data_IF_790314377182
#
_entry.id   IF_790314377182
#
_cell.length_a   1.000
_cell.length_b   1.000
_cell.length_c   1.000
_cell.angle_alpha   90.00
_cell.angle_beta   90.00
_cell.angle_gamma   90.00
#
_symmetry.space_group_name_H-M   'P 1'
#
loop_
_entity.id
_entity.type
_entity.pdbx_description
1 polymer ?
#
# COMPACT_ATOMS: atom_id res chain seq x y z
N UNK A 1 46.58 -27.51 -10.61
CA UNK A 1 45.92 -27.38 -11.98
C UNK A 1 45.10 -28.15 -12.43
N UNK A 2 44.17 -28.24 -12.49
CA UNK A 2 42.86 -27.37 -12.64
C UNK A 2 41.54 -27.77 -12.84
N UNK A 3 40.28 -27.52 -12.10
CA UNK A 3 39.75 -26.21 -12.11
C UNK A 3 38.89 -25.85 -13.00
N UNK A 4 37.49 -25.66 -11.97
CA UNK A 4 36.37 -25.67 -13.34
C UNK A 4 35.35 -26.24 -12.82
N UNK A 5 34.04 -26.10 -12.22
CA UNK A 5 33.32 -25.01 -12.03
C UNK A 5 31.93 -25.43 -11.49
N UNK A 6 31.53 -24.42 -10.08
CA UNK A 6 30.28 -24.96 -9.73
C UNK A 6 29.52 -23.91 -10.03
N UNK A 7 28.57 -24.48 -10.85
CA UNK A 7 27.44 -23.57 -11.05
C UNK A 7 26.85 -22.98 -10.29
N UNK A 8 27.12 -21.52 -10.10
CA UNK A 8 26.26 -20.68 -9.35
C UNK A 8 24.98 -20.47 -10.33
N UNK A 9 23.57 -20.02 -10.26
CA UNK A 9 22.94 -19.34 -10.88
C UNK A 9 21.57 -20.21 -11.34
N UNK A 10 20.63 -20.19 -10.59
CA UNK A 10 19.33 -20.91 -10.61
C UNK A 10 18.13 -20.19 -9.83
N UNK A 11 17.70 -19.26 -10.33
CA UNK A 11 16.95 -17.65 -9.45
C UNK A 11 15.61 -18.79 -9.58
N UNK A 12 15.15 -19.92 -8.14
CA UNK A 12 14.04 -20.27 -8.29
C UNK A 12 12.85 -19.72 -7.59
N UNK A 13 12.41 -18.81 -8.49
CA UNK A 13 10.81 -18.43 -8.29
C UNK A 13 10.08 -19.30 -8.85
N UNK A 14 9.94 -20.46 -7.81
CA UNK A 14 8.96 -22.24 -7.80
C UNK A 14 9.16 -22.18 -5.94
N UNK A 15 8.02 -22.20 -5.49
CA UNK A 15 7.42 -23.00 -4.97
C UNK A 15 7.62 -22.31 -2.95
N UNK A 16 7.98 -21.04 -2.74
CA UNK A 16 8.20 -20.56 -1.30
C UNK A 16 7.18 -19.91 -0.74
N UNK A 17 7.26 -18.49 -1.69
CA UNK A 17 6.23 -17.56 -0.98
C UNK A 17 5.49 -16.78 -2.00
N UNK A 18 4.27 -17.36 -1.97
CA UNK A 18 3.58 -16.61 -2.97
C UNK A 18 2.55 -15.80 -1.88
N UNK A 19 2.11 -14.19 -2.85
CA UNK A 19 1.48 -13.61 -2.26
C UNK A 19 0.11 -13.52 -1.84
N UNK A 20 -0.58 -14.72 -2.88
CA UNK A 20 -1.61 -15.17 -2.40
C UNK A 20 -1.63 -16.25 -0.86
N UNK A 21 -0.45 -16.60 -0.40
CA UNK A 21 -0.44 -17.12 1.16
C UNK A 21 -0.80 -16.23 1.60
N UNK A 22 -0.43 -14.90 2.27
CA UNK A 22 -0.23 -13.77 2.68
C UNK A 22 -2.19 -13.42 2.81
N UNK A 23 -2.21 -12.94 1.46
CA UNK A 23 -3.84 -12.85 0.95
C UNK A 23 -4.83 -13.76 2.19
N UNK A 24 -4.28 -14.99 2.24
CA UNK A 24 -5.60 -16.20 2.78
C UNK A 24 -5.38 -15.75 3.63
N UNK A 25 -3.82 -16.34 4.45
CA UNK A 25 -3.85 -15.87 5.92
C UNK A 25 -4.37 -14.49 6.36
N UNK A 26 -4.55 -13.15 5.91
CA UNK A 26 -4.78 -12.42 6.05
C UNK A 26 -6.74 -12.16 6.52
N UNK A 27 -7.09 -13.09 5.15
CA UNK A 27 -8.58 -12.72 5.31
C UNK A 27 -9.28 -13.75 6.16
N UNK A 28 -8.38 -15.26 6.65
CA UNK A 28 -8.50 -15.74 7.92
C UNK A 28 -8.52 -14.96 9.18
N UNK A 29 -7.67 -14.79 8.89
CA UNK A 29 -7.31 -13.82 10.90
C UNK A 29 -8.58 -12.65 10.56
N UNK A 30 -9.22 -12.04 9.63
CA UNK A 30 -10.03 -10.78 9.34
C UNK A 30 -11.25 -11.57 10.15
N UNK A 31 -11.40 -12.69 9.57
CA UNK A 31 -12.71 -13.73 9.84
C UNK A 31 -12.56 -14.22 11.08
N UNK A 32 -11.77 -14.53 11.77
CA UNK A 32 -11.67 -15.08 13.82
C UNK A 32 -12.40 -13.69 14.23
N UNK A 33 -11.88 -12.18 13.48
CA UNK A 33 -12.65 -11.35 14.49
C UNK A 33 -14.16 -10.67 13.94
N UNK A 34 -14.47 -10.63 12.50
CA UNK A 34 -15.43 -10.25 11.72
C UNK A 34 -15.41 -11.02 11.07
N UNK A 35 -17.14 -11.05 10.73
CA UNK A 35 -17.86 -11.58 9.31
C UNK A 35 -17.59 -10.72 8.06
N UNK A 36 -17.10 -11.17 7.05
CA UNK A 36 -16.67 -10.79 5.79
C UNK A 36 -17.65 -10.87 4.86
N UNK A 37 -18.42 -9.73 4.15
CA UNK A 37 -19.53 -10.46 3.01
C UNK A 37 -18.59 -9.58 1.69
N UNK A 38 -19.01 -10.24 0.56
CA UNK A 38 -18.11 -9.69 -0.69
C UNK A 38 -18.62 -8.41 -1.03
N UNK A 39 -18.22 -7.83 -1.42
CA UNK A 39 -18.19 -6.57 -2.14
C UNK A 39 -18.87 -6.22 -3.09
N UNK A 40 -19.85 -5.36 -3.27
CA UNK A 40 -19.90 -5.28 -4.57
C UNK A 40 -19.20 -5.45 -5.99
N UNK A 41 -17.63 -4.66 -5.86
CA UNK A 41 -16.86 -4.87 -6.33
C UNK A 41 -16.67 -5.84 -7.13
N UNK A 42 -16.48 -7.32 -6.37
CA UNK A 42 -15.85 -8.22 -6.39
C UNK A 42 -16.78 -9.03 -8.04
N UNK A 43 -17.85 -8.40 -8.22
CA UNK A 43 -18.32 -9.15 -9.68
C UNK A 43 -17.94 -8.81 -10.73
N UNK A 44 -17.97 -7.13 -10.62
CA UNK A 44 -17.27 -6.86 -11.54
C UNK A 44 -15.24 -7.68 -12.52
N UNK A 45 -14.95 -7.73 -11.05
CA UNK A 45 -13.37 -8.48 -11.34
C UNK A 45 -12.93 -9.55 -11.24
N UNK A 46 -13.86 -10.61 -10.69
CA UNK A 46 -14.07 -11.66 -10.22
C UNK A 46 -12.96 -12.38 -11.29
N UNK A 47 -13.37 -12.36 -12.80
CA UNK A 47 -12.64 -12.63 -13.84
C UNK A 47 -11.76 -11.36 -14.52
N UNK A 48 -10.40 -11.54 -14.22
CA UNK A 48 -9.45 -10.86 -14.98
C UNK A 48 -8.72 -11.33 -16.13
N UNK A 49 -9.14 -11.33 -17.13
CA UNK A 49 -8.25 -11.71 -18.46
C UNK A 49 -7.00 -11.07 -18.38
N UNK A 50 -5.81 -11.27 -18.54
CA UNK A 50 -4.70 -10.66 -19.46
C UNK A 50 -5.02 -10.76 -20.42
N UNK A 51 -3.78 -10.06 -21.40
CA UNK A 51 -3.43 -9.96 -22.77
C UNK A 51 -2.79 -11.18 -23.11
N UNK A 52 -1.85 -11.23 -22.38
CA UNK A 52 -1.46 -12.59 -22.35
C UNK A 52 -1.66 -13.93 -21.75
N UNK A 53 -1.79 -15.46 -22.21
CA UNK A 53 -2.42 -16.47 -21.09
C UNK A 53 -1.14 -16.46 -20.18
N UNK A 54 -0.09 -16.16 -20.10
CA UNK A 54 1.07 -16.31 -18.91
C UNK A 54 0.47 -15.40 -17.88
N UNK A 55 -0.34 -14.24 -17.56
CA UNK A 55 -0.49 -13.98 -16.29
C UNK A 55 -1.62 -14.43 -15.95
N UNK A 56 -1.72 -14.50 -14.41
CA UNK A 56 -2.54 -14.28 -13.51
C UNK A 56 -2.89 -13.25 -12.83
N UNK A 57 -4.12 -12.61 -12.65
CA UNK A 57 -4.40 -11.50 -11.70
C UNK A 57 -5.84 -12.30 -10.92
N UNK A 58 -5.50 -11.71 -9.73
CA UNK A 58 -6.51 -12.73 -8.60
C UNK A 58 -6.70 -11.35 -7.81
N UNK A 59 -8.63 -11.24 -7.82
CA UNK A 59 -8.94 -9.71 -7.35
C UNK A 59 -9.97 -10.11 -6.42
N UNK A 60 -9.92 -9.75 -4.96
CA UNK A 60 -10.95 -10.24 -4.02
C UNK A 60 -11.08 -8.94 -3.23
N UNK A 61 -12.78 -8.75 -2.95
CA UNK A 61 -13.10 -7.66 -1.90
C UNK A 61 -13.99 -8.17 -1.35
N UNK A 62 -13.91 -7.35 -0.20
CA UNK A 62 -14.75 -7.82 0.97
C UNK A 62 -14.95 -6.82 1.34
N UNK A 63 -16.41 -6.40 2.67
CA UNK A 63 -16.67 -5.51 3.76
C UNK A 63 -17.44 -6.39 4.77
N UNK A 64 -16.82 -5.42 5.98
CA UNK A 64 -17.57 -5.79 7.19
C UNK A 64 -17.69 -4.27 7.96
N UNK A 65 -18.10 -4.92 8.81
CA UNK A 65 -19.08 -3.83 9.93
C UNK A 65 -18.49 -2.17 10.21
N UNK A 66 -16.68 -2.59 10.23
CA UNK A 66 -15.80 -1.41 10.31
C UNK A 66 -15.05 -0.92 8.83
N UNK A 67 -15.29 -1.93 8.09
CA UNK A 67 -14.55 -2.22 6.94
C UNK A 67 -15.31 -1.86 5.96
N UNK A 68 -15.25 -0.34 5.22
CA UNK A 68 -15.82 -0.21 4.23
C UNK A 68 -15.08 -1.13 2.31
N UNK A 69 -13.71 -1.19 2.62
CA UNK A 69 -13.34 -2.45 1.42
C UNK A 69 -12.28 -2.83 2.02
N UNK A 70 -12.51 -4.29 2.17
CA UNK A 70 -11.00 -5.11 2.38
C UNK A 70 -11.24 -5.85 0.89
N UNK A 71 -9.79 -5.06 0.23
CA UNK A 71 -9.39 -5.71 -1.17
C UNK A 71 -8.41 -6.10 -1.35
N UNK A 72 -7.72 -7.01 -2.20
CA UNK A 72 -6.57 -7.42 -3.07
C UNK A 72 -6.50 -7.67 -4.05
N UNK A 73 -5.36 -7.53 -4.95
CA UNK A 73 -5.20 -7.75 -6.23
C UNK A 73 -3.86 -8.51 -6.34
N UNK A 74 -3.42 -9.37 -6.76
CA UNK A 74 -2.51 -10.05 -7.04
C UNK A 74 -1.89 -10.20 -8.25
N UNK A 75 -0.89 -10.40 -8.38
CA UNK A 75 -0.33 -10.45 -10.18
C UNK A 75 0.65 -11.57 -10.15
N UNK A 76 0.49 -12.64 -11.05
CA UNK A 76 1.27 -13.84 -11.00
C UNK A 76 1.89 -13.76 -12.28
N UNK A 77 2.71 -13.74 -12.74
CA UNK A 77 3.76 -14.20 -13.86
C UNK A 77 5.02 -15.25 -13.97
N UNK A 78 4.78 -16.13 -14.11
CA UNK A 78 5.89 -17.16 -14.26
C UNK A 78 7.00 -16.57 -14.42
N UNK A 79 8.65 -16.71 -13.53
CA UNK A 79 9.53 -16.29 -13.72
C UNK A 79 9.88 -14.94 -14.47
N UNK A 80 8.83 -13.64 -14.09
CA UNK A 80 9.05 -12.51 -14.66
C UNK A 80 8.43 -11.33 -13.84
N UNK A 81 7.20 -11.74 -12.72
CA UNK A 81 6.63 -10.65 -11.84
C UNK A 81 5.46 -10.78 -10.68
N UNK A 82 5.75 -10.68 -9.67
CA UNK A 82 4.69 -11.13 -8.88
C UNK A 82 3.85 -9.94 -7.81
N UNK A 83 2.67 -9.42 -7.76
CA UNK A 83 2.45 -8.32 -7.52
C UNK A 83 1.77 -8.41 -6.55
N UNK A 84 1.91 -7.98 -5.22
CA UNK A 84 0.51 -7.90 -4.50
C UNK A 84 0.47 -6.16 -4.28
N UNK A 85 -1.20 -5.44 -4.21
CA UNK A 85 -1.83 -4.52 -3.67
C UNK A 85 -2.89 -5.06 -2.97
N UNK A 86 -3.25 -4.93 -1.22
CA UNK A 86 -3.44 -5.02 -0.01
C UNK A 86 -4.02 -4.36 0.46
N UNK A 87 -5.10 -3.88 1.20
CA UNK A 87 -5.34 -2.76 1.82
C UNK A 87 -6.82 -2.77 2.35
N UNK A 88 -7.11 -2.26 3.23
CA UNK A 88 -8.05 -2.17 3.95
C UNK A 88 -8.16 -0.78 4.39
N UNK A 89 -9.69 -0.34 4.02
CA UNK A 89 -10.27 0.99 4.05
C UNK A 89 -11.48 1.16 5.51
N UNK A 90 -11.75 1.49 6.11
CA UNK A 90 -12.83 1.70 7.17
C UNK A 90 -13.68 2.33 7.12
N UNK A 91 -14.77 2.38 7.08
CA UNK A 91 -15.78 3.17 7.14
C UNK A 91 -16.07 4.54 7.55
N UNK A 92 -15.90 5.79 7.40
CA UNK A 92 -15.81 7.00 7.75
C UNK A 92 -16.41 6.80 9.31
N UNK A 93 -17.50 6.66 9.77
CA UNK A 93 -17.51 6.40 10.95
C UNK A 93 -15.89 6.03 11.88
N UNK A 94 -15.48 4.99 11.65
CA UNK A 94 -14.06 5.01 12.43
C UNK A 94 -13.07 5.39 11.71
N UNK A 95 -11.91 6.58 12.22
CA UNK A 95 -11.10 7.17 11.94
C UNK A 95 -9.46 6.61 11.66
N UNK A 96 -9.64 4.95 11.19
CA UNK A 96 -9.01 4.20 11.37
C UNK A 96 -7.42 4.60 10.19
N UNK A 97 -6.18 4.26 10.86
CA UNK A 97 -5.43 4.19 9.08
C UNK A 97 -5.65 3.27 8.14
N UNK A 98 -5.24 3.78 7.14
CA UNK A 98 -5.37 2.62 5.71
C UNK A 98 -3.94 1.65 6.03
N UNK A 99 -4.88 0.61 6.30
CA UNK A 99 -3.49 -0.74 5.93
C UNK A 99 -3.26 -0.49 4.17
N UNK A 100 -1.99 -0.88 4.37
CA UNK A 100 -1.70 -0.56 2.68
C UNK A 100 -0.23 -1.75 2.78
N UNK A 101 -0.57 -2.64 1.85
CA UNK A 101 0.48 -3.42 1.53
C UNK A 101 1.05 -3.17 -0.09
N UNK A 102 2.00 -3.02 -0.57
CA UNK A 102 2.24 -2.52 -1.84
C UNK A 102 3.69 -3.41 -1.85
N UNK A 103 3.47 -4.81 -3.05
CA UNK A 103 4.64 -5.56 -3.14
C UNK A 103 4.88 -5.13 -4.68
N UNK A 104 6.05 -5.02 -5.34
CA UNK A 104 6.27 -5.77 -6.56
C UNK A 104 7.85 -6.47 -6.62
N UNK A 105 7.79 -7.71 -7.19
CA UNK A 105 8.92 -8.12 -7.30
C UNK A 105 9.05 -9.21 -8.66
N UNK A 106 10.18 -9.19 -8.64
CA UNK A 106 11.13 -8.88 -10.27
C UNK A 106 12.27 -10.39 -9.78
N UNK A 107 13.06 -11.14 -10.84
CA UNK A 107 13.84 -11.68 -10.23
C UNK A 107 14.83 -11.36 -9.99
N UNK A 108 15.11 -9.47 -10.54
CA UNK A 108 16.20 -9.06 -10.10
C UNK A 108 15.84 -8.33 -8.18
N UNK A 109 15.13 -7.85 -8.11
CA UNK A 109 14.71 -7.21 -6.99
C UNK A 109 12.96 -6.70 -6.79
N UNK A 110 12.78 -7.15 -4.84
CA UNK A 110 11.65 -6.61 -4.68
C UNK A 110 11.86 -4.91 -4.12
N UNK A 111 10.50 -4.61 -4.39
CA UNK A 111 10.14 -3.08 -4.11
C UNK A 111 8.70 -3.23 -3.33
N UNK A 112 8.92 -2.44 -1.94
CA UNK A 112 7.85 -2.76 -1.16
C UNK A 112 7.63 -1.71 -0.20
N UNK A 113 6.12 -1.40 -0.20
CA UNK A 113 5.76 -0.36 0.49
C UNK A 113 4.47 -1.11 1.74
N UNK A 114 4.79 -1.05 2.64
CA UNK A 114 4.19 -1.51 3.76
C UNK A 114 4.13 -0.54 5.38
N UNK A 115 2.65 -0.49 5.12
CA UNK A 115 2.38 0.81 6.24
C UNK A 115 0.66 0.93 6.44
N UNK A 116 0.35 1.08 8.04
CA UNK A 116 -0.77 1.95 7.94
C UNK A 116 -0.59 3.38 7.66
N UNK A 117 -0.89 3.52 6.97
CA UNK A 117 -1.55 4.87 6.12
C UNK A 117 -2.05 5.88 7.21
N UNK A 118 -1.62 6.98 7.06
CA UNK A 118 -2.61 7.91 8.04
C UNK A 118 -3.48 8.24 7.38
N UNK A 119 -5.00 8.42 7.77
CA UNK A 119 -5.68 9.19 7.19
C UNK A 119 -5.73 10.92 7.36
N UNK A 120 -5.12 11.29 8.47
CA UNK A 120 -4.92 12.53 8.40
C UNK A 120 -3.40 13.12 8.04
N UNK A 121 -3.36 14.51 7.99
CA UNK A 121 -1.86 14.75 7.85
C UNK A 121 -0.91 14.97 9.29
N UNK A 122 -0.05 13.75 9.44
CA UNK A 122 0.19 13.50 10.97
C UNK A 122 1.33 14.64 11.04
N UNK A 123 1.88 15.52 10.22
CA UNK A 123 2.85 16.63 10.38
C UNK A 123 1.85 17.82 11.03
N UNK A 124 0.53 17.96 10.98
CA UNK A 124 -0.85 18.80 11.31
C UNK A 124 -1.38 18.28 12.77
N UNK A 125 -1.48 17.07 12.59
CA UNK A 125 -2.94 16.26 13.28
C UNK A 125 -1.92 15.23 14.56
N UNK A 126 -0.96 16.09 15.23
CA UNK A 126 -0.30 15.06 16.65
C UNK A 126 -1.18 14.69 17.25
N UNK A 127 -2.28 14.96 17.30
CA UNK A 127 -3.15 13.83 18.62
C UNK A 127 -3.80 13.14 17.75
N UNK A 128 -3.77 12.86 16.39
CA UNK A 128 -3.80 11.63 15.31
C UNK A 128 -2.53 10.86 15.37
N UNK A 129 -1.60 11.60 15.26
CA UNK A 129 -0.30 10.62 15.06
C UNK A 129 0.02 10.09 16.40
N UNK A 130 -0.20 10.71 17.65
CA UNK A 130 -0.13 10.44 18.73
C UNK A 130 -0.93 9.06 18.99
N UNK A 131 -2.37 8.51 18.97
CA UNK A 131 -3.54 7.68 19.23
C UNK A 131 -2.68 7.24 18.34
N UNK A 132 -2.55 6.81 17.02
CA UNK A 132 -2.23 5.65 16.59
C UNK A 132 -0.75 4.57 16.31
N UNK A 133 -0.02 5.63 16.55
CA UNK A 133 1.34 5.74 16.29
C UNK A 133 2.06 5.25 17.22
N UNK A 134 2.35 6.28 18.40
CA UNK A 134 2.91 6.06 19.60
C UNK A 134 3.48 4.42 20.10
N UNK A 135 2.23 3.56 19.83
CA UNK A 135 2.26 2.34 20.46
C UNK A 135 3.33 1.65 19.47
N UNK A 136 3.20 1.92 18.26
CA UNK A 136 3.48 1.30 17.55
C UNK A 136 4.98 1.30 16.58
N UNK A 137 5.74 2.11 17.17
CA UNK A 137 7.88 2.68 16.86
C UNK A 137 8.20 0.85 16.83
N UNK A 138 7.73 0.22 18.30
CA UNK A 138 8.49 -0.62 18.46
C UNK A 138 8.84 -2.00 17.55
N UNK A 139 7.09 -1.22 15.95
CA UNK A 139 6.82 -2.73 14.89
C UNK A 139 8.16 -2.39 14.24
N UNK A 140 8.54 -0.95 14.01
CA UNK A 140 9.00 -0.50 12.68
C UNK A 140 10.06 -1.03 13.01
N UNK A 141 10.49 -0.69 14.60
CA UNK A 141 12.47 -0.88 15.11
C UNK A 141 12.20 -2.21 15.00
N UNK A 142 11.60 -3.38 15.08
CA UNK A 142 11.98 -4.70 14.70
C UNK A 142 12.36 -4.88 13.24
N UNK A 143 11.69 -4.24 12.21
CA UNK A 143 12.27 -4.59 10.68
C UNK A 143 13.28 -3.49 10.45
N UNK A 144 13.20 -2.47 10.33
CA UNK A 144 14.09 -1.85 9.86
C UNK A 144 15.39 -1.12 10.49
N UNK A 145 15.26 -0.73 11.72
CA UNK A 145 16.26 0.12 12.57
C UNK A 145 17.31 -0.79 13.47
N UNK A 146 16.35 -1.65 14.11
CA UNK A 146 17.05 -2.25 15.05
C UNK A 146 17.66 -3.68 14.58
N UNK A 147 17.00 -4.19 13.82
CA UNK A 147 17.47 -5.77 12.72
C UNK A 147 17.79 -5.55 11.59
N UNK A 148 17.83 -4.67 11.04
CA UNK A 148 17.83 -4.32 9.83
C UNK A 148 17.82 -5.05 8.15
N UNK A 149 16.45 -5.90 8.90
CA UNK A 149 15.79 -6.91 7.80
C UNK A 149 15.30 -6.36 6.92
N UNK A 150 14.46 -5.24 6.70
CA UNK A 150 14.15 -4.35 5.50
C UNK A 150 14.79 -2.92 5.54
N UNK A 151 16.12 -2.69 4.73
CA UNK A 151 16.57 -1.30 4.86
C UNK A 151 15.67 -0.24 4.00
N UNK A 152 16.19 1.04 3.94
CA UNK A 152 15.37 1.85 3.35
C UNK A 152 15.61 2.09 2.05
N UNK A 153 14.53 1.84 1.18
CA UNK A 153 14.73 1.52 -0.47
C UNK A 153 15.65 2.89 -0.53
N UNK A 154 16.32 3.91 -0.23
CA UNK A 154 16.63 4.68 -0.48
C UNK A 154 15.37 6.36 -1.53
N UNK A 155 15.81 7.15 -2.38
CA UNK A 155 15.14 8.20 -2.80
C UNK A 155 13.23 7.63 -3.17
N UNK A 156 12.48 8.69 -2.86
CA UNK A 156 11.13 8.26 -2.86
C UNK A 156 10.37 9.85 -3.34
N UNK A 157 9.32 9.51 -4.08
CA UNK A 157 8.59 10.55 -4.61
C UNK A 157 8.16 11.31 -3.24
N UNK A 158 8.30 12.68 -3.46
CA UNK A 158 8.21 13.48 -1.85
C UNK A 158 7.25 13.55 -1.78
N UNK A 159 6.03 13.73 -2.40
CA UNK A 159 4.42 14.04 -2.61
C UNK A 159 3.83 12.93 -1.66
N UNK A 160 4.29 10.94 -1.84
CA UNK A 160 4.33 10.22 -1.64
C UNK A 160 4.21 9.87 0.19
N UNK A 161 4.85 11.16 0.81
CA UNK A 161 5.55 10.78 1.78
C UNK A 161 4.31 11.57 3.27
N UNK A 162 3.66 12.70 2.32
CA UNK A 162 2.01 12.97 2.99
C UNK A 162 1.31 11.74 3.72
N UNK A 163 1.38 10.53 2.94
CA UNK A 163 0.06 9.13 3.19
C UNK A 163 1.36 8.56 3.79
N UNK A 164 2.11 8.75 3.97
CA UNK A 164 3.06 7.60 5.13
C UNK A 164 3.29 8.04 6.20
N UNK A 165 3.19 7.02 7.32
CA UNK A 165 3.25 6.73 8.48
C UNK A 165 4.75 6.70 9.20
N UNK A 166 5.30 7.21 10.74
CA UNK A 166 6.63 6.85 11.34
C UNK A 166 6.89 5.62 11.56
N UNK A 167 5.62 4.69 10.77
CA UNK A 167 5.71 2.83 10.88
C UNK A 167 6.40 2.63 9.41
N UNK A 168 6.11 3.23 8.62
CA UNK A 168 6.11 3.18 7.00
C UNK A 168 7.21 1.99 7.00
N UNK A 169 7.73 0.96 5.87
CA UNK A 169 8.17 -0.17 5.56
C UNK A 169 8.29 0.74 3.65
N UNK A 170 9.48 1.39 3.51
CA UNK A 170 9.81 1.45 2.22
C UNK A 170 11.26 0.53 1.85
N UNK A 171 11.00 0.04 0.98
CA UNK A 171 12.49 -1.31 1.57
C UNK A 171 12.47 -1.24 -0.63
N UNK A 172 13.32 -1.67 -0.68
CA UNK A 172 14.19 -2.34 -1.99
C UNK A 172 14.91 -3.68 -1.74
N UNK A 173 15.27 -4.81 -1.80
CA UNK A 173 16.17 -5.97 -2.04
C UNK A 173 16.38 -6.57 -2.60
N UNK A 174 17.03 -8.07 -2.72
CA UNK A 174 17.41 -8.95 -3.54
C UNK A 174 15.96 -9.95 -2.89
N UNK A 175 15.46 -10.64 -4.29
CA UNK A 175 14.29 -11.37 -3.81
C UNK A 175 14.67 -13.08 -3.68
N UNK A 176 15.43 -13.02 -2.38
CA UNK A 176 15.71 -14.56 -1.54
C UNK A 176 14.74 -15.08 -0.54
N UNK A 177 14.72 -16.36 -1.09
CA UNK A 177 13.57 -16.76 -0.06
C UNK A 177 13.97 -16.23 1.56
N UNK A 178 14.98 -15.81 2.22
CA UNK A 178 15.17 -15.66 3.41
C UNK A 178 14.15 -13.94 3.95
N UNK A 179 14.90 -13.51 2.55
CA UNK A 179 13.87 -11.70 2.54
C UNK A 179 12.30 -11.99 2.28
N UNK A 180 12.45 -12.92 1.82
CA UNK A 180 10.54 -12.86 1.56
C UNK A 180 9.96 -13.86 2.53
N UNK A 181 10.41 -14.45 3.39
CA UNK A 181 10.23 -14.97 4.66
C UNK A 181 10.21 -13.69 6.00
N UNK A 182 11.24 -12.77 5.93
CA UNK A 182 10.88 -11.51 6.37
C UNK A 182 10.10 -10.94 6.31
N UNK A 183 9.65 -10.39 5.14
CA UNK A 183 8.67 -9.74 4.29
C UNK A 183 7.22 -10.51 4.37
N UNK A 184 6.92 -11.80 4.90
CA UNK A 184 6.13 -12.00 4.77
C UNK A 184 5.76 -12.05 6.23
N UNK A 185 7.04 -12.20 7.05
CA UNK A 185 6.26 -12.24 8.97
C UNK A 185 6.07 -10.53 9.09
N UNK A 186 6.87 -9.72 8.08
CA UNK A 186 6.22 -8.00 8.19
C UNK A 186 4.82 -7.56 7.84
N UNK A 187 4.73 -8.36 6.76
CA UNK A 187 3.29 -8.25 6.38
C UNK A 187 1.58 -8.68 7.27
N UNK A 188 2.41 -10.29 8.04
CA UNK A 188 1.88 -10.32 9.16
C UNK A 188 1.27 -9.66 10.37
N UNK A 189 2.61 -9.01 10.42
CA UNK A 189 2.73 -8.23 12.33
C UNK A 189 2.13 -6.89 11.97
N UNK A 190 1.99 -6.19 10.75
CA UNK A 190 1.11 -5.21 10.33
C UNK A 190 0.20 -5.32 10.34
N UNK A 191 -0.31 -6.23 9.79
CA UNK A 191 -1.96 -6.64 9.35
C UNK A 191 -2.70 -6.64 10.80
N UNK A 192 -1.95 -7.94 11.83
CA UNK A 192 -2.34 -7.77 13.08
C UNK A 192 -2.61 -6.49 14.01
N UNK A 193 -1.56 -5.60 13.76
CA UNK A 193 -1.64 -4.43 14.56
C UNK A 193 -2.85 -3.90 14.00
N UNK A 194 -3.03 -3.36 12.93
CA UNK A 194 -4.48 -2.93 12.25
C UNK A 194 -5.69 -4.25 12.31
N UNK A 195 -5.70 -4.93 12.66
CA UNK A 195 -6.54 -5.21 13.47
C UNK A 195 -6.45 -5.44 14.64
N UNK A 196 -5.83 -5.32 15.39
CA UNK A 196 -6.01 -4.87 16.64
C UNK A 196 -6.70 -3.50 17.20
N UNK A 197 -6.08 -2.44 16.16
CA UNK A 197 -6.58 -1.32 16.01
C UNK A 197 -8.41 -1.41 15.86
N UNK A 198 -8.66 -1.93 14.66
CA UNK A 198 -9.46 -2.39 14.14
C UNK A 198 -10.78 -2.48 15.24
N UNK A 199 -10.14 -3.32 16.01
CA UNK A 199 -10.99 -3.91 17.17
C UNK A 199 -11.29 -2.91 18.51
N UNK A 200 -10.26 -2.32 18.66
CA UNK A 200 -10.30 -0.76 19.57
C UNK A 200 -11.24 0.36 18.99
N UNK A 201 -10.83 0.51 17.77
CA UNK A 201 -11.44 2.03 17.29
C UNK A 201 -13.32 2.15 17.49
N UNK A 202 -13.72 2.99 18.42
CA UNK A 202 -15.03 3.39 18.48
C UNK A 202 -15.29 4.32 17.38
N UNK A 203 -16.57 3.57 16.81
CA UNK A 203 -17.64 4.77 16.45
C UNK A 203 -17.80 6.08 16.71
N UNK A 204 -17.90 7.18 15.46
CA UNK A 204 -17.43 8.50 15.73
C UNK A 204 -19.04 9.09 15.29
N UNK A 205 -19.73 9.88 16.51
CA UNK A 205 -21.36 10.18 16.25
C UNK A 205 -21.12 11.50 15.91
N UNK A 206 -20.29 12.57 15.73
CA UNK A 206 -19.99 13.35 15.45
C UNK A 206 -19.67 13.43 13.73
N UNK A 207 -21.25 14.11 13.02
CA UNK A 207 -21.43 14.34 11.77
C UNK A 207 -20.08 15.24 10.96
N UNK A 208 -19.57 16.25 11.67
CA UNK A 208 -18.38 17.21 11.10
C UNK A 208 -17.21 16.21 10.85
N UNK A 209 -16.98 15.49 12.16
CA UNK A 209 -15.93 14.66 12.53
C UNK A 209 -16.15 12.89 11.22
N UNK A 210 -17.14 12.75 11.01
CA UNK A 210 -17.39 11.76 9.87
C UNK A 210 -16.89 12.06 8.47
N UNK A 211 -17.93 13.32 8.49
CA UNK A 211 -17.13 14.24 7.01
C UNK A 211 -15.73 14.11 6.59
N UNK A 212 -15.01 14.55 7.70
CA UNK A 212 -13.86 14.67 7.68
C UNK A 212 -13.17 13.45 7.59
N UNK A 213 -13.24 12.76 7.75
CA UNK A 213 -13.14 11.33 7.92
C UNK A 213 -13.49 10.99 6.36
N UNK A 214 -14.69 11.20 5.73
CA UNK A 214 -14.77 10.85 4.46
C UNK A 214 -13.98 11.47 3.65
N UNK A 215 -13.43 12.73 3.74
CA UNK A 215 -12.98 13.26 2.73
C UNK A 215 -11.32 12.97 2.66
N UNK A 216 -10.81 12.88 3.91
CA UNK A 216 -9.45 12.58 4.19
C UNK A 216 -9.47 11.24 3.29
N UNK A 217 -10.19 10.39 3.56
CA UNK A 217 -10.34 8.93 2.39
C UNK A 217 -10.41 8.93 0.92
N UNK A 218 -11.63 10.01 0.96
CA UNK A 218 -11.34 10.56 -0.39
C UNK A 218 -9.85 10.97 -1.40
N UNK A 219 -9.41 11.97 -0.71
CA UNK A 219 -8.29 12.58 -0.95
C UNK A 219 -6.97 11.36 -1.34
N UNK A 220 -6.95 10.67 -0.43
CA UNK A 220 -6.40 9.44 -0.80
C UNK A 220 -6.61 8.67 -1.77
N UNK A 221 -8.05 8.45 -1.90
CA UNK A 221 -8.17 7.64 -3.09
C UNK A 221 -7.99 8.17 -4.70
N UNK A 222 -8.38 9.64 -4.53
CA UNK A 222 -7.87 10.53 -5.63
C UNK A 222 -6.75 10.93 -6.32
N UNK A 223 -5.18 10.64 -4.96
CA UNK A 223 -4.16 10.66 -5.56
C UNK A 223 -3.40 10.01 -5.72
N UNK A 224 -4.29 8.29 -4.88
CA UNK A 224 -3.82 6.88 -5.39
C UNK A 224 -4.15 6.66 -6.77
N UNK A 225 -5.16 6.89 -7.11
CA UNK A 225 -5.98 6.68 -8.33
C UNK A 225 -5.34 6.90 -9.69
N UNK A 226 -4.74 8.54 -9.36
CA UNK A 226 -3.94 9.55 -10.44
C UNK A 226 -2.60 9.12 -10.63
N UNK A 227 -1.67 9.14 -9.41
CA UNK A 227 -0.52 8.76 -9.25
C UNK A 227 0.32 7.37 -8.90
N UNK A 228 -0.50 6.62 -8.70
CA UNK A 228 0.22 4.88 -8.68
C UNK A 228 0.64 4.43 -9.53
N UNK A 229 1.92 3.99 -8.86
CA UNK A 229 3.55 3.36 -9.72
C UNK A 229 2.94 2.28 -10.36
N UNK A 230 1.65 1.58 -10.23
CA UNK A 230 1.98 0.01 -10.77
C UNK A 230 1.04 0.29 -11.97
N UNK A 231 -0.38 1.37 -12.03
CA UNK A 231 -0.94 2.08 -13.52
C UNK A 231 -0.51 1.24 -14.44
N UNK A 232 1.34 1.74 -15.38
CA UNK A 232 1.48 1.16 -16.44
C UNK A 232 1.87 -0.19 -16.26
N UNK A 233 1.94 -0.59 -15.39
CA UNK A 233 1.93 -2.65 -15.75
C UNK A 233 0.56 -2.60 -15.73
N UNK A 234 -0.39 -2.74 -15.17
CA UNK A 234 -1.98 -2.89 -15.22
C UNK A 234 -2.38 -2.39 -17.11
N UNK A 235 -2.40 -1.41 -16.86
CA UNK A 235 -2.07 -0.98 -18.63
C UNK A 235 -1.40 -2.16 -19.40
N UNK A 236 -0.57 -2.59 -19.22
CA UNK A 236 0.27 -3.57 -20.03
C UNK A 236 -0.29 -4.86 -19.86
N UNK A 237 -0.83 -5.69 -19.11
CA UNK A 237 -1.15 -6.27 -18.86
C UNK A 237 -2.61 -7.02 -19.10
N UNK A 238 -3.63 -5.68 -18.62
CA UNK A 238 -5.06 -5.59 -19.29
C UNK A 238 -5.40 -4.91 -20.26
N UNK A 239 -4.37 -3.88 -20.82
CA UNK A 239 -5.39 -3.12 -21.81
C UNK A 239 -5.25 -1.82 -20.58
N UNK A 240 -5.53 -0.60 -21.69
CA UNK A 240 -5.78 0.99 -20.67
C UNK A 240 -7.13 1.03 -20.18
N UNK A 241 -8.36 0.70 -20.91
CA UNK A 241 -9.60 0.73 -20.61
C UNK A 241 -9.72 0.18 -19.27
N UNK A 242 -9.86 -1.16 -19.45
CA UNK A 242 -10.16 -2.28 -18.01
C UNK A 242 -9.06 -1.63 -17.11
N UNK A 243 -7.52 -1.48 -17.19
CA UNK A 243 -6.88 -0.93 -15.85
C UNK A 243 -7.55 0.35 -15.34
N UNK A 244 -7.92 1.22 -16.06
CA UNK A 244 -8.59 2.21 -15.58
C UNK A 244 -9.38 2.10 -14.89
N UNK A 245 -10.69 1.01 -15.25
CA UNK A 245 -11.64 0.28 -14.18
C UNK A 245 -11.39 0.01 -13.21
N UNK A 246 -10.38 -1.09 -12.88
CA UNK A 246 -9.74 -1.89 -11.87
C UNK A 246 -9.37 -0.68 -10.86
N UNK A 247 -8.58 0.37 -11.53
CA UNK A 247 -7.46 1.24 -10.45
C UNK A 247 -9.21 1.97 -9.77
N UNK A 248 -9.92 2.70 -10.27
CA UNK A 248 -11.33 3.57 -10.26
C UNK A 248 -12.13 2.88 -9.52
N UNK A 249 -12.68 1.26 -9.82
CA UNK A 249 -13.78 0.92 -9.51
C UNK A 249 -13.63 0.18 -8.32
N UNK A 250 -12.01 -0.49 -8.39
CA UNK A 250 -11.42 -1.80 -7.34
C UNK A 250 -10.41 -1.21 -6.25
N UNK A 251 -9.19 -0.74 -6.97
CA UNK A 251 -8.29 -0.97 -5.92
C UNK A 251 -8.37 0.42 -5.03
N UNK A 252 -9.08 1.36 -5.99
CA UNK A 252 -9.33 2.63 -4.92
C UNK A 252 -10.59 3.46 -5.07
N UNK A 253 -11.68 2.26 -5.14
CA UNK A 253 -13.23 2.26 -5.05
C UNK A 253 -13.70 3.35 -3.83
N UNK A 254 -14.56 3.93 -4.05
CA UNK A 254 -14.57 4.77 -3.08
C UNK A 254 -14.31 6.63 -3.90
N UNK A 255 -13.51 6.78 -4.52
CA UNK A 255 -12.86 8.12 -5.84
C UNK A 255 -14.17 8.83 -6.51
N UNK A 256 -15.13 7.96 -6.94
CA UNK A 256 -16.11 8.34 -7.33
C UNK A 256 -17.70 8.40 -6.18
N UNK A 257 -17.70 7.87 -4.96
CA UNK A 257 -18.76 7.96 -4.34
C UNK A 257 -18.33 8.56 -2.89
N UNK A 258 -17.59 9.10 -2.61
CA UNK A 258 -17.14 9.46 -1.16
C UNK A 258 -17.21 10.93 -1.08
N UNK A 259 -16.47 11.76 -2.34
CA UNK A 259 -16.70 13.05 -2.39
C UNK A 259 -16.87 13.51 -3.78
N UNK A 260 -16.51 14.75 -4.43
CA UNK A 260 -17.46 15.35 -5.62
C UNK A 260 -15.53 15.92 -6.15
N UNK A 261 -14.75 16.29 -5.22
CA UNK A 261 -13.57 17.10 -5.38
C UNK A 261 -12.52 16.45 -6.14
N UNK A 262 -12.14 16.64 -7.58
CA UNK A 262 -11.18 16.33 -8.91
C UNK A 262 -9.95 16.37 -7.73
N UNK A 263 -9.09 15.61 -8.23
CA UNK A 263 -7.40 15.71 -8.28
C UNK A 263 -7.14 17.05 -8.14
N UNK A 264 -7.21 17.62 -8.72
CA UNK A 264 -6.80 19.17 -8.88
C UNK A 264 -7.17 20.31 -7.73
N UNK A 265 -7.96 19.76 -7.64
CA UNK A 265 -8.79 20.48 -6.35
C UNK A 265 -8.36 20.49 -4.93
N UNK A 266 -7.72 19.20 -5.07
CA UNK A 266 -6.74 18.43 -3.86
C UNK A 266 -5.27 18.94 -3.55
N UNK A 267 -4.41 19.21 -5.21
CA UNK A 267 -3.45 18.71 -5.29
C UNK A 267 -3.17 20.09 -6.96
N UNK A 268 -3.48 21.58 -6.21
CA UNK A 268 -3.41 22.26 -7.39
C UNK A 268 -2.29 22.33 -8.03
N UNK A 269 -1.02 21.80 -7.01
CA UNK A 269 0.18 22.17 -7.52
C UNK A 269 0.65 21.38 -9.05
N UNK A 270 -0.29 20.29 -9.20
CA UNK A 270 -0.18 19.37 -10.73
C UNK A 270 -1.09 20.28 -12.12
N UNK A 271 -1.62 21.20 -11.53
CA UNK A 271 -2.25 22.08 -12.61
C UNK A 271 -1.22 22.59 -13.90
N UNK A 272 -1.56 22.30 -14.95
CA UNK A 272 -1.14 23.16 -16.34
C UNK A 272 -1.80 24.29 -16.53
N UNK A 273 -1.23 24.64 -17.25
CA UNK A 273 -2.15 26.35 -18.33
C UNK A 273 -3.30 25.98 -18.57
N UNK A 274 -3.37 24.57 -19.35
CA UNK A 274 -4.93 24.23 -19.82
C UNK A 274 -5.70 23.77 -19.41
N UNK A 275 -5.46 23.91 -17.88
CA UNK A 275 -6.43 23.26 -16.86
C UNK A 275 -6.57 21.35 -16.35
N UNK A 276 -5.25 20.57 -17.37
CA UNK A 276 -5.46 19.79 -17.36
C UNK A 276 -4.49 18.77 -16.14
N UNK A 277 -4.47 17.87 -15.77
CA UNK A 277 -3.34 17.36 -14.68
C UNK A 277 -1.76 17.20 -15.43
N UNK A 278 -1.32 17.60 -14.74
CA UNK A 278 0.27 17.23 -14.74
C UNK A 278 0.81 15.38 -14.72
N UNK A 279 1.01 15.33 -16.10
CA UNK A 279 1.55 13.52 -15.91
C UNK A 279 2.71 13.58 -15.67
N UNK A 280 3.03 14.16 -14.70
CA UNK A 280 4.44 13.93 -13.86
C UNK A 280 4.20 13.29 -12.42
N UNK A 281 4.65 12.22 -12.16
CA UNK A 281 4.44 11.61 -11.04
C UNK A 281 4.48 12.79 -9.75
N UNK A 282 5.96 13.24 -10.01
CA UNK A 282 6.23 13.85 -8.90
C UNK A 282 6.82 15.60 -9.45
N UNK A 283 6.25 16.79 -8.54
CA UNK A 283 6.48 17.72 -8.78
C UNK A 283 7.47 18.84 -8.03
N UNK A 284 7.90 18.01 -7.22
CA UNK A 284 9.30 18.11 -6.25
C UNK A 284 10.29 17.46 -6.90
N UNK A 285 9.68 16.17 -6.95
CA UNK A 285 11.06 15.03 -7.17
C UNK A 285 11.04 14.12 -6.46
N UNK A 286 12.12 13.04 -6.61
CA UNK A 286 12.33 12.44 -5.60
C UNK A 286 13.87 12.48 -4.48
N UNK A 287 13.21 12.60 -2.72
CA UNK A 287 14.24 13.02 -2.36
C UNK A 287 14.46 11.94 -1.36
N UNK A 288 14.74 12.17 0.28
CA UNK A 288 15.12 11.48 0.91
C UNK A 288 15.64 9.66 1.06
N UNK A 289 17.12 10.16 0.57
CA UNK A 289 17.99 9.04 0.80
C UNK A 289 17.85 7.67 1.78
N UNK A 290 17.78 8.89 2.86
CA UNK A 290 17.36 8.16 4.47
C UNK A 290 16.46 8.37 4.75
N UNK A 291 15.61 7.32 5.64
CA UNK A 291 14.51 7.13 6.73
C UNK A 291 14.47 8.67 6.93
N UNK A 292 12.99 9.42 7.06
CA UNK A 292 12.75 10.59 7.45
C UNK A 292 12.53 10.74 8.80
N UNK A 293 12.32 9.66 9.30
CA UNK A 293 11.96 9.67 10.55
C UNK A 293 13.08 9.03 11.74
N UNK A 294 13.00 9.38 12.24
CA UNK A 294 13.96 9.44 14.26
C UNK A 294 13.51 7.62 14.70
N UNK A 295 13.60 7.26 15.66
CA UNK A 295 13.26 6.02 16.32
C UNK A 295 12.11 6.30 17.34
N UNK A 296 12.06 7.45 17.32
CA UNK A 296 10.75 7.76 18.32
C UNK A 296 9.25 8.68 17.52
N UNK A 297 9.35 8.34 15.48
CA UNK A 297 9.12 8.61 14.98
C UNK A 297 8.74 9.95 14.87
N UNK A 298 9.88 11.08 15.00
CA UNK A 298 9.41 12.30 14.49
C UNK A 298 10.19 12.84 13.03
N UNK A 299 9.65 13.73 12.67
CA UNK A 299 10.08 13.82 11.27
C UNK A 299 11.34 14.51 11.19
N UNK A 300 12.56 14.25 10.52
CA UNK A 300 13.41 14.98 10.69
C UNK A 300 13.57 14.97 8.85
N UNK A 301 13.05 14.71 7.93
CA UNK A 301 13.85 14.80 6.32
C UNK A 301 13.56 15.86 5.88
N UNK A 302 13.85 17.10 6.84
CA UNK A 302 14.02 18.25 6.81
C UNK A 302 15.54 18.82 7.18
N UNK A 303 16.06 18.41 7.78
CA UNK A 303 17.72 18.26 8.62
C UNK A 303 18.63 18.09 7.73
N UNK A 304 18.55 17.44 6.54
CA UNK A 304 19.71 16.94 5.65
C UNK A 304 19.77 17.87 4.43
N UNK A 305 19.28 18.91 4.11
CA UNK A 305 19.17 19.92 3.52
C UNK A 305 20.33 20.95 3.27
N UNK A 306 20.54 20.86 4.45
CA UNK A 306 22.32 21.84 4.96
C UNK A 306 23.13 21.33 4.63
#
# INVERSE_FOLDING_TARGET
MSGGGVGAGGGVLGAGSSYQRFVRTALEQTRLRTALTPHPSQEKFRLIRANDDAAVLDALSFTAPKIRLLRSLTVEKKNSVQVLDFAAFSEPEYDLPIFCANAFTTPAQSIVVLDLNPLYDITEDRDYKDKYYRNLMPLIQKYSEKMQLLPWGGKITSESLRFFSPIVIWTIFEPTERNHHVLYSALMDYYKAWLQLTDQAAEENNKTKVVRNREAQHRYLTWRAEKDPGFPLLKKLIGESYAKDLVTEFLFEGVHSLGSKSFLDYFPEYARDDGTVNKKRSMIGKSFEARPWDATGEFIGGKDAE
#
